data_IF_646334966232
#
_entry.id   IF_646334966232
#
_cell.length_a   1.000
_cell.length_b   1.000
_cell.length_c   1.000
_cell.angle_alpha   90.00
_cell.angle_beta   90.00
_cell.angle_gamma   90.00
#
_symmetry.space_group_name_H-M   'P 1'
#
loop_
_entity.id
_entity.type
_entity.pdbx_description
1 polymer ?
#
# COMPACT_ATOMS: atom_id res chain seq x y z
N UNK A 1 -34.53 -11.87 6.99
CA UNK A 1 -33.36 -10.66 7.36
C UNK A 1 -32.76 -9.57 5.83
N UNK A 2 -33.23 -8.61 6.06
CA UNK A 2 -33.33 -7.37 4.83
C UNK A 2 -31.18 -7.48 4.85
N UNK A 3 -31.23 -6.73 3.20
CA UNK A 3 -29.66 -6.45 2.71
C UNK A 3 -29.48 -6.03 3.67
N UNK A 4 -30.04 -4.69 4.60
CA UNK A 4 -29.76 -3.72 5.52
C UNK A 4 -29.37 -3.89 6.55
N UNK A 5 -29.65 -5.20 7.03
CA UNK A 5 -29.10 -5.87 8.36
C UNK A 5 -27.97 -6.43 8.22
N UNK A 6 -28.01 -7.61 7.00
CA UNK A 6 -26.61 -7.80 6.80
C UNK A 6 -25.46 -6.73 6.55
N UNK A 7 -25.35 -5.65 5.97
CA UNK A 7 -25.05 -4.48 6.04
C UNK A 7 -24.38 -3.73 7.00
N UNK A 8 -25.45 -4.15 8.21
CA UNK A 8 -25.46 -3.56 9.35
C UNK A 8 -24.31 -4.60 10.49
N UNK A 9 -24.21 -5.40 9.88
CA UNK A 9 -23.75 -6.72 11.17
C UNK A 9 -22.35 -7.02 10.34
N UNK A 10 -21.72 -6.53 9.13
CA UNK A 10 -20.73 -6.37 8.42
C UNK A 10 -20.07 -5.33 9.16
N UNK A 11 -20.52 -4.42 9.46
CA UNK A 11 -20.12 -2.81 9.24
C UNK A 11 -19.64 -2.53 11.28
N UNK A 12 -20.68 -3.77 11.90
CA UNK A 12 -20.54 -3.83 13.30
C UNK A 12 -18.79 -4.67 13.69
N UNK A 13 -18.70 -5.82 13.09
CA UNK A 13 -17.87 -6.95 13.38
C UNK A 13 -16.34 -6.00 12.49
N UNK A 14 -16.48 -5.15 11.31
CA UNK A 14 -15.60 -4.36 11.02
C UNK A 14 -14.82 -3.43 12.38
N UNK A 15 -15.69 -2.49 12.74
CA UNK A 15 -15.52 -2.08 14.07
C UNK A 15 -15.42 -2.63 15.14
N UNK A 16 -16.09 -3.49 15.34
CA UNK A 16 -15.45 -4.20 16.91
C UNK A 16 -14.09 -5.28 16.62
N UNK A 17 -13.55 -5.48 15.18
CA UNK A 17 -12.60 -6.19 15.14
C UNK A 17 -11.41 -4.78 15.01
N UNK A 18 -11.62 -3.64 14.43
CA UNK A 18 -10.59 -2.74 14.85
C UNK A 18 -10.39 -1.93 16.10
N UNK A 19 -11.94 -1.93 17.15
CA UNK A 19 -11.77 -1.79 18.41
C UNK A 19 -11.25 -2.79 19.36
N UNK A 20 -11.15 -3.82 19.42
CA UNK A 20 -10.60 -5.26 20.06
C UNK A 20 -9.50 -4.97 19.64
N UNK A 21 -8.63 -4.61 18.61
CA UNK A 21 -7.38 -4.59 17.59
C UNK A 21 -6.61 -3.34 18.68
N UNK A 22 -7.23 -2.51 18.98
CA UNK A 22 -6.38 -1.03 19.05
C UNK A 22 -6.37 -1.22 20.62
N UNK A 23 -7.68 -1.96 21.31
CA UNK A 23 -7.35 -2.52 22.68
C UNK A 23 -6.41 -3.53 23.21
N UNK A 24 -5.81 -4.41 22.09
CA UNK A 24 -4.78 -5.38 22.59
C UNK A 24 -3.55 -4.90 22.48
N UNK A 25 -2.97 -3.89 21.80
CA UNK A 25 -1.82 -3.18 21.93
C UNK A 25 -0.80 -4.20 20.35
N UNK A 26 -2.03 -4.80 20.29
CA UNK A 26 -1.11 -5.77 19.05
C UNK A 26 -1.19 -4.84 17.59
N UNK A 27 0.41 -4.82 17.24
CA UNK A 27 1.06 -3.92 16.64
C UNK A 27 0.11 -3.51 15.29
N UNK A 28 -0.19 -2.86 14.90
CA UNK A 28 -0.82 -2.05 13.22
C UNK A 28 -0.40 -3.09 12.34
N UNK A 29 0.84 -3.54 12.09
CA UNK A 29 1.63 -4.38 11.35
C UNK A 29 0.86 -5.92 10.42
N UNK A 30 0.00 -6.15 11.70
CA UNK A 30 -0.89 -6.90 11.25
C UNK A 30 -2.16 -6.88 10.46
N UNK A 31 -2.44 -6.21 10.31
CA UNK A 31 -3.61 -5.73 9.81
C UNK A 31 -3.51 -5.15 8.14
N UNK A 32 -2.47 -4.84 7.51
CA UNK A 32 -1.59 -4.80 6.64
C UNK A 32 -1.40 -6.08 6.18
N UNK A 33 -1.18 -6.46 6.41
CA UNK A 33 -0.85 -8.15 6.74
C UNK A 33 -1.58 -8.98 6.00
N UNK A 34 -2.35 -9.26 7.29
CA UNK A 34 -3.81 -9.71 7.21
C UNK A 34 -4.78 -9.36 5.72
N UNK A 35 -4.79 -8.13 5.08
CA UNK A 35 -5.63 -7.84 4.02
C UNK A 35 -4.12 -8.16 2.83
N UNK A 36 -3.23 -8.61 2.68
CA UNK A 36 -2.44 -8.36 1.75
C UNK A 36 -2.56 -10.27 1.75
N UNK A 37 -2.65 -10.86 2.96
CA UNK A 37 -2.86 -12.54 2.65
C UNK A 37 -4.27 -12.49 2.21
N UNK A 38 -5.18 -12.00 2.75
CA UNK A 38 -6.65 -12.50 2.17
C UNK A 38 -6.53 -12.03 0.52
N UNK A 39 -6.65 -11.25 0.18
CA UNK A 39 -5.59 -10.92 -1.47
C UNK A 39 -4.23 -10.09 -2.12
N UNK A 40 -3.50 -11.09 -2.27
CA UNK A 40 -2.24 -10.27 -2.61
C UNK A 40 -2.34 -8.95 -4.05
N UNK A 41 -3.66 -8.73 -4.28
CA UNK A 41 -3.36 -7.80 -5.30
C UNK A 41 -3.96 -6.62 -4.41
N UNK A 42 -2.80 -5.48 -4.97
CA UNK A 42 -3.09 -4.23 -4.31
C UNK A 42 -3.84 -3.04 -5.28
N UNK A 43 -4.53 -2.51 -5.44
CA UNK A 43 -5.52 -1.74 -6.57
C UNK A 43 -4.81 -0.35 -6.18
N UNK A 44 -3.55 0.27 -7.43
CA UNK A 44 -2.90 1.51 -7.65
C UNK A 44 -3.70 2.69 -8.23
N UNK A 45 -4.41 3.30 -7.18
CA UNK A 45 -5.80 4.56 -8.15
C UNK A 45 -4.78 5.74 -8.54
N UNK A 46 -5.03 6.15 -9.97
CA UNK A 46 -4.74 7.47 -10.21
C UNK A 46 -5.18 8.49 -10.69
N UNK A 47 -6.81 8.35 -10.73
CA UNK A 47 -7.98 9.14 -10.60
C UNK A 47 -8.95 9.12 -9.75
N UNK A 48 -9.97 9.72 -9.98
CA UNK A 48 -11.01 10.04 -9.44
C UNK A 48 -11.52 8.46 -10.08
N UNK A 49 -11.75 8.28 -10.99
CA UNK A 49 -12.63 7.02 -11.28
C UNK A 49 -12.06 5.65 -11.23
N UNK A 50 -10.84 5.81 -11.15
CA UNK A 50 -9.92 4.47 -10.64
C UNK A 50 -10.39 4.33 -9.57
N UNK A 51 -10.54 5.27 -8.91
CA UNK A 51 -10.75 5.39 -7.46
C UNK A 51 -12.11 5.10 -7.06
N UNK A 52 -13.48 5.76 -7.72
CA UNK A 52 -14.64 4.61 -7.42
C UNK A 52 -14.73 3.51 -7.80
N UNK A 53 -14.23 2.65 -9.21
CA UNK A 53 -14.11 1.59 -9.50
C UNK A 53 -13.65 0.59 -8.00
N UNK A 54 -12.00 1.02 -7.44
CA UNK A 54 -11.78 0.27 -6.73
C UNK A 54 -12.54 0.21 -5.16
N UNK A 55 -13.40 1.13 -5.21
CA UNK A 55 -14.43 1.26 -3.99
C UNK A 55 -15.49 0.43 -3.96
N UNK A 56 -15.62 -0.24 -5.17
CA UNK A 56 -17.18 -1.16 -5.24
C UNK A 56 -16.68 -2.07 -5.56
N UNK A 57 -14.79 -2.43 -5.76
CA UNK A 57 -14.63 -4.15 -5.50
C UNK A 57 -14.78 -4.45 -4.20
N UNK A 58 -15.50 -5.44 -3.74
CA UNK A 58 -15.15 -6.27 -2.20
C UNK A 58 -13.98 -7.31 -2.13
N UNK A 59 -13.00 -7.83 -2.99
CA UNK A 59 -11.82 -8.32 -3.07
C UNK A 59 -10.96 -7.79 -2.54
N UNK A 60 -10.80 -6.10 -2.81
CA UNK A 60 -9.67 -5.32 -2.90
C UNK A 60 -9.65 -4.58 -1.51
N UNK A 61 -8.53 -4.84 -0.83
CA UNK A 61 -8.53 -5.00 0.47
C UNK A 61 -7.33 -3.40 0.48
N UNK A 62 -6.06 -3.36 -0.39
CA UNK A 62 -5.31 -2.47 -0.13
C UNK A 62 -5.26 -1.56 -1.57
N UNK A 63 -4.99 -0.62 -1.23
CA UNK A 63 -5.70 0.88 -2.13
C UNK A 63 -4.31 1.57 -1.95
N UNK A 64 -3.20 1.97 -2.88
CA UNK A 64 -2.29 2.54 -3.36
C UNK A 64 -2.59 4.34 -4.26
N UNK A 65 -3.11 4.89 -3.26
CA UNK A 65 -3.27 6.55 -4.02
C UNK A 65 -1.89 6.88 -4.65
N UNK A 66 -1.90 6.81 -5.82
CA UNK A 66 -0.88 8.01 -6.86
C UNK A 66 -1.57 9.03 -7.35
N UNK A 67 -2.21 9.63 -7.28
CA UNK A 67 -2.94 10.93 -7.62
C UNK A 67 -3.75 12.46 -6.46
N UNK A 68 -3.74 13.14 -6.51
CA UNK A 68 -4.25 14.27 -6.11
C UNK A 68 -3.60 15.34 -5.47
N UNK A 69 -4.28 16.54 -4.46
CA UNK A 69 -3.15 17.17 -4.57
C UNK A 69 -3.51 17.62 -2.46
N UNK A 70 -2.68 18.84 -2.26
CA UNK A 70 -2.89 18.93 -0.84
C UNK A 70 -4.35 19.06 -0.41
N UNK A 71 -5.48 19.48 -1.18
CA UNK A 71 -6.55 20.07 -1.01
C UNK A 71 -7.94 18.88 -0.91
N UNK A 72 -7.29 17.74 -1.69
CA UNK A 72 -8.17 16.78 -2.56
C UNK A 72 -7.78 15.56 -1.60
N UNK A 73 -6.77 15.53 -1.04
CA UNK A 73 -6.13 14.17 -0.78
C UNK A 73 -6.85 13.27 0.92
N UNK A 74 -7.63 14.87 1.70
CA UNK A 74 -8.09 14.22 2.55
C UNK A 74 -9.63 13.43 2.48
N UNK A 75 -10.30 13.62 1.44
CA UNK A 75 -11.86 13.30 0.55
C UNK A 75 -11.24 11.61 -0.23
N UNK A 76 -10.14 12.30 -0.71
CA UNK A 76 -9.33 10.40 -1.16
C UNK A 76 -9.50 9.45 -0.37
N UNK A 77 -8.93 9.96 0.70
CA UNK A 77 -8.34 8.61 1.35
C UNK A 77 -9.59 8.40 2.36
N UNK A 78 -10.82 9.24 2.56
CA UNK A 78 -11.74 8.78 3.46
C UNK A 78 -13.04 8.17 2.58
N UNK A 79 -12.88 8.51 1.24
CA UNK A 79 -13.89 7.27 0.72
C UNK A 79 -13.37 5.77 0.41
N UNK A 80 -11.92 6.22 0.02
CA UNK A 80 -11.21 4.24 0.63
C UNK A 80 -11.68 3.82 2.04
N UNK A 81 -11.32 4.35 3.01
CA UNK A 81 -11.69 4.45 4.62
C UNK A 81 -13.10 3.95 4.73
N UNK A 82 -14.42 4.83 3.83
CA UNK A 82 -15.80 4.65 4.11
C UNK A 82 -15.77 3.28 3.45
N UNK A 83 -15.14 2.43 2.87
CA UNK A 83 -15.37 1.63 1.68
C UNK A 83 -14.53 -0.02 2.34
N UNK A 84 -14.51 0.54 3.58
CA UNK A 84 -13.47 -0.44 4.35
C UNK A 84 -12.22 -0.74 4.37
N UNK A 85 -11.22 -0.18 3.33
CA UNK A 85 -9.92 -1.02 2.95
C UNK A 85 -8.87 0.22 3.21
N UNK A 86 -7.81 -0.65 3.34
CA UNK A 86 -6.52 0.20 3.83
C UNK A 86 -6.10 1.25 2.68
N UNK A 87 -5.96 2.72 2.74
CA UNK A 87 -5.51 3.75 2.57
C UNK A 87 -3.55 3.97 2.48
N UNK A 88 -3.26 3.56 1.21
CA UNK A 88 -1.74 3.88 1.56
C UNK A 88 -1.43 5.33 0.88
N UNK A 89 -1.24 6.37 0.59
CA UNK A 89 -0.88 7.56 0.15
C UNK A 89 0.26 7.61 -0.15
N UNK A 90 0.77 7.79 -1.37
CA UNK A 90 2.26 8.04 -2.48
C UNK A 90 2.52 9.26 -1.95
N UNK A 91 3.21 10.23 -1.04
CA UNK A 91 3.50 11.25 -0.67
C UNK A 91 3.84 12.11 -1.39
N UNK A 92 5.04 11.55 -2.79
CA UNK A 92 5.63 12.15 -3.90
C UNK A 92 4.87 12.95 -4.74
N UNK A 93 3.85 11.78 -5.32
CA UNK A 93 2.93 12.21 -5.99
C UNK A 93 1.83 13.18 -6.15
N UNK A 94 1.44 13.41 -4.32
CA UNK A 94 0.57 14.65 -4.17
C UNK A 94 1.23 15.72 -4.70
N UNK A 95 -0.14 16.40 -5.31
CA UNK A 95 0.55 18.02 -5.79
C UNK A 95 0.34 19.05 -4.56
N UNK A 96 1.45 20.11 -4.48
CA UNK A 96 1.34 21.09 -3.16
C UNK A 96 1.89 20.63 -2.24
N UNK A 97 2.40 18.88 -1.82
CA UNK A 97 3.33 19.05 -0.95
C UNK A 97 4.95 18.92 -1.28
N UNK A 98 5.37 19.29 -0.26
CA UNK A 98 7.14 19.06 -0.60
C UNK A 98 7.63 18.10 -0.25
N UNK A 99 8.98 17.46 -0.26
CA UNK A 99 9.87 16.61 -0.18
C UNK A 99 10.27 16.24 1.19
N UNK A 100 9.61 17.50 2.10
CA UNK A 100 10.43 17.82 3.46
C UNK A 100 9.73 16.73 4.52
N UNK A 101 10.07 16.23 5.49
CA UNK A 101 9.56 15.37 6.39
C UNK A 101 7.68 15.79 6.79
N UNK A 102 7.80 17.21 7.23
CA UNK A 102 6.64 17.58 7.34
C UNK A 102 5.33 17.16 6.82
N UNK A 103 5.62 17.11 5.50
CA UNK A 103 4.69 16.21 4.51
C UNK A 103 3.71 14.95 5.40
N UNK A 104 4.85 14.33 5.91
CA UNK A 104 4.04 12.84 6.51
C UNK A 104 3.07 13.53 7.75
N UNK A 105 3.36 14.56 8.67
CA UNK A 105 3.34 15.38 9.62
C UNK A 105 1.50 15.65 9.15
N UNK A 106 1.82 16.05 7.85
CA UNK A 106 0.32 16.55 7.30
C UNK A 106 -0.51 15.23 6.98
N UNK A 107 0.24 14.58 6.52
CA UNK A 107 -1.21 13.19 6.34
C UNK A 107 -1.62 12.65 7.38
N UNK A 108 -0.75 12.54 8.28
CA UNK A 108 -1.09 11.80 9.80
C UNK A 108 -1.99 12.98 10.47
N UNK A 109 -1.89 14.43 10.44
CA UNK A 109 -2.79 14.50 11.06
C UNK A 109 -3.95 15.24 10.37
N UNK A 110 -4.20 15.03 8.82
CA UNK A 110 -5.55 15.65 8.35
C UNK A 110 -5.84 14.45 7.51
N UNK A 111 -5.99 13.47 7.67
CA UNK A 111 -5.87 12.74 6.76
C UNK A 111 -6.75 10.88 7.69
N UNK A 112 -7.23 9.86 7.41
CA UNK A 112 -7.51 9.13 7.52
C UNK A 112 -6.80 8.03 7.27
N UNK A 113 -5.57 8.33 6.60
CA UNK A 113 -4.72 7.29 5.75
C UNK A 113 -3.94 6.26 7.01
N UNK A 114 -3.39 4.71 6.30
CA UNK A 114 -2.83 4.02 6.80
C UNK A 114 -1.52 4.19 6.69
N UNK A 115 -1.25 4.40 6.00
CA UNK A 115 0.27 4.76 5.68
C UNK A 115 0.60 5.38 4.65
N UNK A 116 1.95 5.52 4.32
CA UNK A 116 2.37 6.03 3.51
C UNK A 116 3.54 5.23 2.55
N UNK A 117 3.62 5.77 1.29
CA UNK A 117 5.09 4.97 0.24
C UNK A 117 5.58 6.49 -0.53
N UNK A 118 7.38 6.02 0.10
CA UNK A 118 8.00 7.22 -0.58
C UNK A 118 9.42 6.29 -1.37
N UNK A 119 9.88 7.22 -1.94
CA UNK A 119 11.14 6.76 -2.83
C UNK A 119 12.39 7.28 -1.80
N UNK A 120 11.80 7.99 -1.15
CA UNK A 120 12.57 9.14 -0.10
C UNK A 120 12.54 8.12 1.42
N UNK A 121 13.81 7.62 1.43
CA UNK A 121 14.18 6.68 3.24
C UNK A 121 13.94 8.08 4.69
N UNK A 122 14.04 9.28 4.06
CA UNK A 122 13.94 10.10 5.55
C UNK A 122 12.08 10.12 5.50
N UNK A 123 11.51 10.67 4.41
CA UNK A 123 9.64 10.21 4.63
C UNK A 123 9.39 9.00 5.19
N UNK A 124 9.78 7.94 5.09
CA UNK A 124 9.57 6.74 5.79
C UNK A 124 10.23 6.53 7.13
N UNK A 125 11.25 6.96 7.10
CA UNK A 125 11.56 7.54 8.85
C UNK A 125 10.85 7.95 9.40
N UNK A 126 10.15 9.32 8.92
CA UNK A 126 9.27 9.96 9.71
C UNK A 126 7.73 9.38 9.83
N UNK A 127 7.16 8.52 8.62
CA UNK A 127 6.42 7.47 8.82
C UNK A 127 6.26 6.73 10.23
N UNK A 128 7.39 5.98 10.02
CA UNK A 128 7.48 5.02 11.44
C UNK A 128 7.40 5.45 12.65
N UNK A 129 8.03 6.81 12.67
CA UNK A 129 8.09 7.71 14.23
C UNK A 129 7.08 8.24 13.61
N UNK A 130 5.63 8.06 13.29
CA UNK A 130 4.37 8.64 13.32
C UNK A 130 3.47 7.17 13.33
N UNK A 131 4.09 5.78 13.80
CA UNK A 131 3.38 4.80 13.97
C UNK A 131 2.81 4.90 12.48
N UNK A 132 2.87 4.73 11.07
CA UNK A 132 1.87 4.60 10.17
C UNK A 132 3.16 3.56 9.46
N UNK A 133 2.02 3.05 8.43
CA UNK A 133 2.54 1.71 7.72
C UNK A 133 3.30 2.53 6.52
N UNK A 134 4.54 2.10 6.35
CA UNK A 134 5.88 2.39 5.64
C UNK A 134 6.03 1.71 4.30
N UNK A 135 5.86 2.47 3.27
CA UNK A 135 6.32 1.01 2.10
C UNK A 135 7.25 1.83 0.80
N UNK A 136 8.85 1.29 0.90
CA UNK A 136 9.83 2.16 0.15
C UNK A 136 9.45 1.88 -1.00
N UNK A 137 9.59 3.09 -1.77
CA UNK A 137 9.58 2.07 -3.52
C UNK A 137 11.32 2.46 -3.92
N UNK A 138 11.07 1.30 -4.59
CA UNK A 138 12.12 1.51 -5.52
C UNK A 138 11.67 1.47 -7.01
N UNK A 139 12.81 2.01 -8.02
CA UNK A 139 12.78 1.68 -9.61
C UNK A 139 14.62 0.88 -9.56
N UNK A 140 14.31 -0.42 -10.28
CA UNK A 140 15.31 -1.51 -10.54
C UNK A 140 16.24 -0.86 -11.86
N UNK A 141 16.36 -0.20 -11.57
CA UNK A 141 17.09 0.53 -13.22
C UNK A 141 18.53 0.13 -13.68
N UNK A 142 18.67 -0.11 -12.79
CA UNK A 142 20.72 -0.96 -12.26
C UNK A 142 21.09 -1.79 -11.36
N UNK A 143 22.13 -2.44 -11.44
CA UNK A 143 23.00 -2.97 -10.14
C UNK A 143 23.01 -2.06 -9.42
N UNK A 144 23.52 -0.41 -9.65
CA UNK A 144 23.24 0.37 -8.32
C UNK A 144 21.84 0.27 -7.14
N UNK A 145 20.79 0.26 -7.89
CA UNK A 145 19.37 0.52 -7.89
C UNK A 145 19.49 -0.40 -6.54
N UNK A 146 19.73 -2.09 -7.30
CA UNK A 146 19.67 -2.95 -6.22
C UNK A 146 20.66 -3.08 -4.62
N UNK A 147 21.89 -2.61 -4.96
CA UNK A 147 22.37 -2.59 -4.07
C UNK A 147 22.05 -1.39 -3.21
N UNK A 148 21.26 -0.65 -3.34
CA UNK A 148 20.71 0.82 -2.54
C UNK A 148 19.17 0.51 -1.56
N UNK A 149 18.68 -1.21 -2.18
CA UNK A 149 17.83 -1.75 -1.40
C UNK A 149 18.38 -2.65 -0.10
N UNK A 150 19.97 -3.21 -0.76
CA UNK A 150 20.31 -3.62 0.28
C UNK A 150 21.06 -3.43 1.58
N UNK A 151 21.16 -1.93 1.19
CA UNK A 151 21.73 -0.80 2.29
C UNK A 151 20.92 0.19 3.14
N UNK A 152 19.77 0.50 2.48
CA UNK A 152 19.10 1.53 3.00
C UNK A 152 17.82 0.59 3.94
N UNK A 153 17.53 -0.86 3.34
CA UNK A 153 16.41 -1.44 4.47
C UNK A 153 16.81 -1.88 5.69
N UNK A 154 18.55 -1.85 5.86
CA UNK A 154 18.82 -1.49 7.47
C UNK A 154 18.71 -0.71 8.11
N UNK A 155 18.75 0.44 7.22
CA UNK A 155 18.81 2.14 8.22
C UNK A 155 17.50 2.36 8.33
N UNK A 156 16.46 1.98 7.18
CA UNK A 156 15.31 2.84 7.58
C UNK A 156 14.48 1.70 8.15
N UNK A 157 14.41 0.63 7.67
CA UNK A 157 13.72 -0.57 8.33
C UNK A 157 11.95 -0.13 8.28
N UNK A 158 11.92 -0.14 6.55
CA UNK A 158 10.08 -0.18 5.86
C UNK A 158 9.66 -1.59 6.73
N UNK A 159 8.08 -1.53 6.66
CA UNK A 159 7.44 -2.38 6.87
C UNK A 159 7.62 -2.96 5.87
N UNK A 160 7.37 -2.52 4.24
CA UNK A 160 7.11 -3.22 3.20
C UNK A 160 8.21 -2.58 2.31
N UNK A 161 8.98 -3.14 1.34
CA UNK A 161 9.72 -2.47 -0.25
C UNK A 161 8.63 -3.11 -1.49
N UNK A 162 8.27 -1.89 -2.15
CA UNK A 162 8.17 -1.78 -3.89
C UNK A 162 8.86 -1.92 -4.40
N UNK A 163 9.16 -2.87 -5.24
CA UNK A 163 9.92 -2.93 -6.64
C UNK A 163 9.10 -2.54 -7.77
N UNK A 164 10.08 -1.64 -8.84
CA UNK A 164 9.29 -1.51 -10.30
C UNK A 164 10.53 -1.80 -10.98
N UNK A 165 10.44 -2.45 -12.34
CA UNK A 165 8.94 -2.85 -12.60
C UNK A 165 8.54 -4.47 -12.05
N UNK A 166 7.37 -4.83 -12.24
CA UNK A 166 7.24 -6.18 -11.27
C UNK A 166 7.13 -7.30 -12.32
N UNK A 167 7.54 -6.96 -13.67
CA UNK A 167 7.55 -8.05 -14.79
C UNK A 167 8.74 -8.65 -15.21
N UNK A 168 9.63 -8.76 -13.76
CA UNK A 168 11.10 -9.11 -13.72
C UNK A 168 11.13 -9.96 -12.80
N UNK A 169 10.33 -11.25 -12.97
CA UNK A 169 10.66 -12.04 -11.61
C UNK A 169 12.08 -12.71 -11.01
N UNK A 170 12.70 -12.98 -12.20
CA UNK A 170 13.97 -13.26 -12.01
C UNK A 170 14.79 -12.25 -10.65
N UNK A 171 14.52 -11.05 -11.03
CA UNK A 171 15.31 -10.38 -10.21
C UNK A 171 14.62 -10.04 -9.47
N UNK A 172 13.27 -9.89 -9.36
CA UNK A 172 12.42 -9.97 -7.74
C UNK A 172 12.48 -10.88 -6.80
N UNK A 173 12.77 -12.17 -7.53
CA UNK A 173 13.12 -13.70 -6.64
C UNK A 173 14.73 -12.82 -6.02
N UNK A 174 15.71 -12.49 -6.71
CA UNK A 174 16.93 -12.16 -6.11
C UNK A 174 16.88 -11.09 -5.21
N UNK A 175 16.33 -10.01 -5.23
CA UNK A 175 15.87 -9.13 -4.04
C UNK A 175 14.87 -9.75 -3.03
N UNK A 176 13.84 -10.77 -3.29
CA UNK A 176 13.04 -11.56 -2.06
C UNK A 176 14.35 -12.57 -1.29
N UNK A 177 14.98 -13.14 -1.90
CA UNK A 177 16.21 -13.87 -0.87
C UNK A 177 17.18 -12.86 -0.05
N UNK A 178 17.58 -11.54 -0.91
CA UNK A 178 18.32 -10.86 0.09
C UNK A 178 17.62 -9.94 1.32
N UNK A 179 16.60 -9.55 0.67
CA UNK A 179 15.66 -8.77 1.85
C UNK A 179 15.11 -9.09 3.04
N UNK A 180 15.14 -8.48 4.18
CA UNK A 180 14.11 -9.28 5.21
C UNK A 180 13.18 -8.89 5.28
N UNK A 181 13.01 -7.49 4.80
CA UNK A 181 11.81 -6.72 4.49
C UNK A 181 11.07 -7.27 3.24
N UNK A 182 9.45 -7.70 3.57
CA UNK A 182 8.61 -8.00 2.65
C UNK A 182 9.08 -7.23 1.42
N UNK A 183 8.56 -8.02 0.01
CA UNK A 183 8.70 -7.39 -0.99
C UNK A 183 7.68 -7.39 -2.10
N UNK A 184 7.17 -6.34 -2.31
CA UNK A 184 5.49 -5.88 -3.29
C UNK A 184 6.34 -5.36 -4.62
N UNK A 185 5.66 -6.27 -5.54
CA UNK A 185 5.89 -6.10 -7.05
C UNK A 185 5.04 -5.22 -7.63
N UNK A 186 5.01 -3.92 -8.02
CA UNK A 186 4.64 -2.91 -8.86
C UNK A 186 5.01 -2.55 -10.30
N UNK A 187 4.28 -1.98 -10.69
CA UNK A 187 4.51 -1.35 -12.34
C UNK A 187 4.62 -2.38 -13.22
N UNK A 188 4.02 -2.25 -14.16
CA UNK A 188 3.76 -3.09 -15.47
C UNK A 188 3.08 -4.01 -15.67
N UNK A 189 2.47 -4.59 -14.02
CA UNK A 189 2.04 -5.55 -14.27
C UNK A 189 0.20 -5.32 -14.60
N UNK A 190 0.22 -6.04 -15.69
CA UNK A 190 -1.38 -5.96 -16.67
C UNK A 190 -1.88 -7.31 -16.61
N UNK A 191 -1.93 -8.79 -16.33
CA UNK A 191 -2.89 -9.67 -16.86
C UNK A 191 -1.81 -10.64 -15.44
N UNK A 192 -2.75 -11.36 -15.74
CA UNK A 192 -2.46 -12.85 -14.76
C UNK A 192 -1.22 -13.46 -14.87
N UNK A 193 -0.51 -13.77 -15.99
CA UNK A 193 0.89 -14.37 -15.98
C UNK A 193 1.71 -13.74 -15.01
N UNK A 194 2.19 -11.95 -15.20
CA UNK A 194 2.54 -11.51 -14.75
C UNK A 194 2.59 -11.05 -13.05
N UNK A 195 1.06 -11.21 -12.83
CA UNK A 195 0.92 -11.62 -11.00
C UNK A 195 1.29 -13.17 -10.41
N UNK A 196 1.50 -14.25 -11.35
CA UNK A 196 1.51 -14.96 -10.48
C UNK A 196 3.02 -15.37 -10.70
N UNK A 197 3.99 -15.22 -11.52
CA UNK A 197 5.50 -14.69 -11.52
C UNK A 197 5.83 -13.65 -11.06
N UNK A 198 5.34 -12.57 -10.40
CA UNK A 198 6.12 -11.86 -9.38
C UNK A 198 5.42 -12.68 -8.24
N UNK A 199 4.07 -12.97 -7.97
CA UNK A 199 3.89 -14.07 -6.45
C UNK A 199 5.36 -15.20 -6.20
N UNK A 200 5.11 -15.98 -7.30
CA UNK A 200 5.90 -17.45 -7.70
C UNK A 200 7.40 -16.96 -7.05
N UNK A 201 7.75 -15.57 -7.82
CA UNK A 201 8.77 -14.88 -7.10
C UNK A 201 9.57 -15.12 -5.95
N UNK A 202 8.53 -14.63 -5.38
CA UNK A 202 8.70 -14.46 -3.69
C UNK A 202 8.09 -13.13 -2.98
N UNK A 203 7.46 -12.49 -4.27
CA UNK A 203 6.78 -11.54 -4.02
C UNK A 203 4.91 -11.67 -2.66
N UNK A 204 5.19 -10.75 -1.77
CA UNK A 204 3.94 -11.20 -1.21
C UNK A 204 2.41 -10.80 -1.88
N UNK A 205 3.23 -9.77 -2.49
CA UNK A 205 1.48 -8.77 -2.67
C UNK A 205 2.18 -8.03 -4.46
N UNK A 206 1.61 -7.77 -5.10
CA UNK A 206 1.35 -7.46 -6.59
C UNK A 206 0.79 -5.96 -6.47
N UNK A 207 1.22 -4.70 -6.71
CA UNK A 207 0.47 -3.41 -7.15
C UNK A 207 -0.03 -2.97 -8.47
N UNK A 208 -0.91 -3.10 -9.07
CA UNK A 208 -1.35 -2.64 -10.59
C UNK A 208 -2.15 -1.34 -10.67
N UNK A 209 -2.44 -0.73 -11.73
CA UNK A 209 -3.35 0.51 -12.14
C UNK A 209 -4.20 0.01 -12.55
N UNK A 210 -4.05 -2.01 -13.35
CA UNK A 210 -4.94 -2.10 -14.28
C UNK A 210 -6.15 -2.73 -13.64
N UNK A 211 -7.59 -2.14 -14.37
CA UNK A 211 -8.41 -2.76 -13.69
C UNK A 211 -8.93 -4.71 -13.81
N UNK A 212 -8.32 -5.57 -14.82
CA UNK A 212 -8.60 -6.09 -14.92
C UNK A 212 -7.67 -7.05 -13.81
N UNK A 213 -6.60 -6.45 -13.66
CA UNK A 213 -5.89 -7.19 -12.38
C UNK A 213 -6.46 -7.10 -10.73
N UNK A 214 -7.12 -6.10 -10.71
CA UNK A 214 -8.34 -5.78 -9.95
C UNK A 214 -9.71 -6.74 -9.29
N UNK A 215 -9.85 -7.47 -10.26
CA UNK A 215 -11.09 -8.52 -10.83
C UNK A 215 -10.57 -10.02 -10.44
N UNK A 216 -9.10 -10.26 -10.52
CA UNK A 216 -8.60 -11.74 -9.94
C UNK A 216 -8.45 -12.22 -8.82
#
# INVERSE_FOLDING_TARGET
MSQVQRLHKVYRVGRSILLDYIMRGEKMSSFFHEAVEENPIIAAVKNMDDLKICCSLEDIRVVFILFGDVCSIREIVQQIKDSGKVAMVHVDLISGLSSKEIVVDFIRKNTEADGIISTKAALIKRGKELKMFTVLRYFLLDSMAYENIRQQQHAVKPDYIEVLPGVMPKVIGKVCKMSKTPIIAGGLISDKESVMAALSAGAIAVSSTNHEVWKM
#
